data_IF_729850466170
#
_entry.id   IF_729850466170
#
_cell.length_a   1.000
_cell.length_b   1.000
_cell.length_c   1.000
_cell.angle_alpha   90.00
_cell.angle_beta   90.00
_cell.angle_gamma   90.00
#
_symmetry.space_group_name_H-M   'P 1'
#
loop_
_entity.id
_entity.type
_entity.pdbx_description
1 polymer ?
#
# COMPACT_ATOMS: atom_id res chain seq x y z
N UNK A 1 -8.54 -16.45 18.93
CA UNK A 1 -8.25 -15.29 19.92
C UNK A 1 -9.55 -14.55 19.27
N UNK A 2 -9.99 -14.23 20.43
CA UNK A 2 -11.29 -13.43 20.19
C UNK A 2 -11.22 -11.72 20.80
N UNK A 3 -10.70 -10.67 19.59
CA UNK A 3 -10.77 -9.64 20.23
C UNK A 3 -12.54 -9.06 20.06
N UNK A 4 -12.50 -8.33 21.04
CA UNK A 4 -13.67 -7.94 20.97
C UNK A 4 -14.13 -6.42 20.00
N UNK A 5 -14.55 -6.88 18.81
CA UNK A 5 -14.43 -5.76 17.80
C UNK A 5 -15.65 -4.60 18.20
N UNK A 6 -16.75 -5.34 18.92
CA UNK A 6 -17.68 -4.20 18.97
C UNK A 6 -17.94 -2.49 19.38
N UNK A 7 -18.03 -1.79 18.60
CA UNK A 7 -17.72 -0.38 18.67
C UNK A 7 -16.74 0.37 18.06
N UNK A 8 -15.71 -0.87 17.87
CA UNK A 8 -14.65 0.00 16.91
C UNK A 8 -14.74 0.01 15.28
N UNK A 9 -13.89 1.16 15.03
CA UNK A 9 -13.79 1.61 13.19
C UNK A 9 -13.16 0.40 12.84
N UNK A 10 -13.70 0.18 11.17
CA UNK A 10 -12.84 -0.90 10.25
C UNK A 10 -11.33 -0.23 10.78
N UNK A 11 -10.88 0.98 10.49
CA UNK A 11 -9.49 1.57 10.93
C UNK A 11 -8.98 1.05 11.90
N UNK A 12 -9.72 0.95 12.87
CA UNK A 12 -9.37 0.47 14.30
C UNK A 12 -8.97 -0.74 14.47
N UNK A 13 -9.40 -1.43 13.72
CA UNK A 13 -9.81 -3.14 13.61
C UNK A 13 -8.50 -3.10 12.39
N UNK A 14 -8.22 -2.83 11.27
CA UNK A 14 -6.93 -2.74 11.11
C UNK A 14 -5.54 -2.56 11.75
N UNK A 15 -5.87 -1.28 12.07
CA UNK A 15 -4.54 -1.13 13.12
C UNK A 15 -4.34 -2.59 14.51
N UNK A 16 -5.41 -2.72 15.07
CA UNK A 16 -5.28 -3.54 16.13
C UNK A 16 -4.83 -5.21 15.42
N UNK A 17 -5.11 -5.17 14.43
CA UNK A 17 -5.11 -6.39 13.58
C UNK A 17 -3.51 -6.49 13.17
N UNK A 18 -2.97 -5.90 12.72
CA UNK A 18 -1.77 -5.60 11.84
C UNK A 18 -1.03 -5.17 13.80
N UNK A 19 -0.87 -4.96 14.91
CA UNK A 19 0.04 -4.71 15.70
C UNK A 19 -0.11 -6.25 16.32
N UNK A 20 -1.33 -6.93 16.36
CA UNK A 20 -1.63 -8.49 16.89
C UNK A 20 -0.44 -9.27 16.06
N UNK A 21 -0.43 -8.88 14.31
CA UNK A 21 0.01 -9.81 13.51
C UNK A 21 2.04 -9.58 13.73
N UNK A 22 2.10 -8.29 13.89
CA UNK A 22 3.31 -7.50 13.77
C UNK A 22 4.17 -7.46 14.88
N UNK A 23 3.51 -7.68 15.96
CA UNK A 23 4.48 -7.42 16.98
C UNK A 23 5.56 -7.83 17.53
N UNK A 24 6.79 -6.76 17.99
CA UNK A 24 7.97 -7.19 18.32
C UNK A 24 8.10 -8.26 19.44
N UNK A 25 7.36 -9.01 20.28
CA UNK A 25 7.31 -10.18 21.54
C UNK A 25 7.08 -11.08 20.25
N UNK A 26 6.35 -11.26 19.39
CA UNK A 26 6.62 -12.40 18.67
C UNK A 26 7.71 -13.07 17.60
N UNK A 27 8.21 -13.78 18.43
CA UNK A 27 9.56 -14.53 18.24
C UNK A 27 9.76 -14.93 16.42
N UNK A 28 9.28 -14.82 15.85
CA UNK A 28 9.16 -15.17 14.21
C UNK A 28 8.52 -14.66 12.88
N UNK A 29 8.52 -14.86 11.89
CA UNK A 29 7.46 -14.37 10.35
C UNK A 29 5.74 -14.52 10.66
N UNK A 30 5.07 -13.67 10.45
CA UNK A 30 3.80 -13.84 10.69
C UNK A 30 3.82 -15.18 9.85
N UNK A 31 2.29 -15.99 10.12
CA UNK A 31 1.81 -17.81 9.31
C UNK A 31 1.17 -16.87 8.24
N UNK A 32 0.85 -17.66 6.99
CA UNK A 32 0.35 -17.32 5.92
C UNK A 32 -1.56 -16.97 6.30
N UNK A 33 -1.74 -18.15 7.53
CA UNK A 33 -3.13 -18.12 8.42
C UNK A 33 -3.12 -16.33 8.69
N UNK A 34 -2.30 -15.84 9.81
CA UNK A 34 -2.36 -14.52 10.02
C UNK A 34 -2.62 -13.24 9.33
N UNK A 35 -1.49 -13.53 8.04
CA UNK A 35 -1.44 -12.45 7.02
C UNK A 35 -2.82 -12.55 5.97
N UNK A 36 -3.53 -13.68 5.78
CA UNK A 36 -4.59 -13.98 5.23
C UNK A 36 -5.57 -13.71 5.80
N UNK A 37 -5.66 -13.42 7.07
CA UNK A 37 -6.93 -12.78 7.80
C UNK A 37 -6.99 -11.45 8.25
N UNK A 38 -5.49 -10.37 8.39
CA UNK A 38 -5.42 -9.59 7.99
C UNK A 38 -5.67 -8.87 6.69
N UNK A 39 -5.73 -9.81 5.85
CA UNK A 39 -6.03 -9.00 4.40
C UNK A 39 -7.22 -9.40 4.21
N UNK A 40 -8.08 -10.09 4.68
CA UNK A 40 -9.59 -9.89 4.96
C UNK A 40 -10.30 -8.93 5.78
N UNK A 41 -9.13 -8.50 6.70
CA UNK A 41 -9.88 -6.81 7.01
C UNK A 41 -9.55 -5.63 6.42
N UNK A 42 -8.19 -5.71 5.71
CA UNK A 42 -8.05 -4.75 4.14
C UNK A 42 -9.41 -4.78 2.80
N UNK A 43 -9.70 -5.71 2.82
CA UNK A 43 -10.50 -5.87 1.96
C UNK A 43 -11.73 -5.32 2.26
N UNK A 44 -12.21 -5.32 3.24
CA UNK A 44 -13.29 -4.53 3.61
C UNK A 44 -13.47 -3.02 4.15
N UNK A 45 -12.04 -2.67 3.91
CA UNK A 45 -11.92 -1.63 4.16
C UNK A 45 -12.61 -0.18 2.98
N UNK A 46 -13.57 0.68 3.17
CA UNK A 46 -14.01 1.82 2.15
C UNK A 46 -13.17 2.92 2.56
N UNK A 47 -12.87 4.46 1.45
CA UNK A 47 -12.69 5.22 1.69
C UNK A 47 -13.65 6.18 2.90
N UNK A 48 -14.42 5.77 3.38
CA UNK A 48 -15.25 6.69 4.07
C UNK A 48 -14.57 6.06 5.93
N UNK A 49 -14.29 5.32 5.52
CA UNK A 49 -13.49 4.05 7.08
C UNK A 49 -11.88 4.90 7.01
N UNK A 50 -11.39 5.35 6.00
CA UNK A 50 -10.33 6.42 6.31
C UNK A 50 -10.10 7.62 6.02
N UNK A 51 -11.46 8.45 5.53
CA UNK A 51 -11.55 9.83 5.93
C UNK A 51 -11.73 10.29 4.21
N UNK A 52 -11.68 9.45 3.27
CA UNK A 52 -11.39 10.32 1.94
C UNK A 52 -12.62 9.74 0.93
N UNK A 53 -13.73 9.65 1.18
CA UNK A 53 -14.47 9.76 0.82
C UNK A 53 -15.37 11.37 0.45
N UNK A 54 -15.00 12.36 0.64
CA UNK A 54 -15.20 14.12 0.28
C UNK A 54 -16.10 13.90 1.17
N UNK A 55 -16.99 13.68 2.76
CA UNK A 55 -17.49 13.96 3.25
C UNK A 55 -17.55 14.62 4.11
N UNK A 56 -16.11 15.29 4.59
CA UNK A 56 -15.87 16.20 5.67
C UNK A 56 -15.67 17.92 5.31
N UNK A 57 -16.33 18.29 4.19
CA UNK A 57 -15.98 19.26 3.79
C UNK A 57 -16.32 20.37 4.78
N UNK A 58 -15.50 20.44 6.12
CA UNK A 58 -15.66 21.76 6.98
C UNK A 58 -15.34 22.87 6.51
N UNK A 59 -14.76 23.23 5.34
CA UNK A 59 -14.60 24.69 4.83
C UNK A 59 -15.44 25.39 3.19
N UNK A 60 -16.22 26.59 3.93
CA UNK A 60 -16.34 27.70 3.25
C UNK A 60 -15.83 27.84 1.83
N UNK A 61 -15.88 28.10 0.58
CA UNK A 61 -15.47 29.15 -0.44
C UNK A 61 -13.33 29.14 -0.20
N UNK A 62 -12.69 28.46 -0.36
CA UNK A 62 -11.77 28.85 -1.81
C UNK A 62 -11.28 27.82 -2.96
N UNK A 63 -11.50 28.93 -3.52
CA UNK A 63 -10.88 29.26 -4.95
C UNK A 63 -10.81 27.50 -5.80
N UNK A 64 -11.05 27.95 -7.26
CA UNK A 64 -11.11 26.89 -8.16
C UNK A 64 -10.06 26.25 -8.77
N UNK A 65 -9.46 25.77 -8.49
CA UNK A 65 -8.56 24.85 -9.05
C UNK A 65 -7.83 23.53 -8.22
N UNK A 66 -8.33 23.07 -7.51
CA UNK A 66 -7.84 22.04 -7.11
C UNK A 66 -8.43 21.06 -7.54
N UNK A 67 -8.40 19.40 -8.10
CA UNK A 67 -8.80 18.58 -8.23
C UNK A 67 -9.50 17.59 -6.95
N UNK A 68 -10.66 18.14 -6.50
CA UNK A 68 -11.92 17.57 -5.75
C UNK A 68 -12.59 16.89 -7.22
N UNK A 69 -12.69 15.47 -6.94
CA UNK A 69 -13.48 15.32 -8.05
C UNK A 69 -15.22 15.32 -6.97
N UNK A 70 -16.20 16.53 -7.44
CA UNK A 70 -17.36 16.57 -7.42
C UNK A 70 -18.39 15.61 -6.71
N UNK A 71 -17.85 14.24 -7.51
CA UNK A 71 -18.76 13.18 -7.09
C UNK A 71 -18.49 11.73 -6.15
N UNK A 72 -17.80 12.37 -5.24
CA UNK A 72 -18.07 11.30 -3.56
C UNK A 72 -17.54 10.34 -3.89
N UNK A 73 -17.09 9.75 -4.82
CA UNK A 73 -16.37 8.01 -5.16
C UNK A 73 -15.10 8.40 -5.74
N UNK A 74 -13.94 7.84 -5.47
CA UNK A 74 -13.10 7.88 -5.85
C UNK A 74 -12.89 6.14 -6.56
N UNK A 75 -13.35 6.01 -7.69
CA UNK A 75 -13.41 4.96 -8.35
C UNK A 75 -11.74 5.34 -9.19
N UNK A 76 -11.07 4.78 -8.51
CA UNK A 76 -9.28 5.04 -8.72
C UNK A 76 -9.45 3.93 -9.59
N UNK A 77 -8.72 3.76 -11.34
CA UNK A 77 -8.00 2.79 -11.68
C UNK A 77 -6.46 3.10 -11.87
N UNK A 78 -5.89 1.94 -11.42
CA UNK A 78 -4.85 2.15 -11.15
C UNK A 78 -3.62 0.98 -11.54
N UNK A 79 -3.05 1.10 -13.07
CA UNK A 79 -2.01 0.03 -14.05
C UNK A 79 -1.05 -0.03 -12.40
N UNK A 80 -1.28 -1.50 -12.15
CA UNK A 80 -0.09 -2.31 -11.33
C UNK A 80 0.75 -2.80 -12.61
N UNK A 81 1.77 -1.92 -12.56
CA UNK A 81 2.98 -2.43 -13.87
C UNK A 81 3.97 -2.43 -12.99
N UNK A 82 4.09 -4.02 -12.98
CA UNK A 82 5.14 -5.00 -12.74
C UNK A 82 5.29 -5.38 -11.41
N UNK A 83 4.79 -6.67 -10.68
CA UNK A 83 5.29 -7.44 -9.82
C UNK A 83 6.33 -8.32 -9.99
N UNK A 84 7.74 -7.57 -9.84
CA UNK A 84 9.00 -7.89 -9.86
C UNK A 84 9.68 -9.04 -8.63
N UNK A 85 10.06 -10.55 -8.97
CA UNK A 85 11.02 -11.08 -7.86
C UNK A 85 12.56 -10.78 -8.55
N UNK A 86 13.57 -10.57 -7.66
CA UNK A 86 14.87 -10.04 -7.76
C UNK A 86 15.52 -11.43 -7.94
N UNK A 87 16.04 -12.26 -9.09
CA UNK A 87 16.62 -13.73 -9.26
C UNK A 87 18.13 -13.20 -9.07
N UNK A 88 18.66 -12.45 -9.29
CA UNK A 88 20.20 -12.21 -9.06
C UNK A 88 20.55 -11.27 -10.14
N UNK A 89 21.63 -10.09 -9.60
CA UNK A 89 22.27 -9.50 -10.32
C UNK A 89 21.56 -8.47 -11.14
N UNK A 90 20.41 -8.28 -10.83
CA UNK A 90 19.42 -7.31 -11.52
C UNK A 90 18.92 -7.87 -12.47
N UNK A 91 18.61 -9.43 -12.63
CA UNK A 91 17.54 -10.21 -13.62
C UNK A 91 16.65 -10.27 -12.44
N UNK A 92 15.22 -9.38 -13.31
CA UNK A 92 13.45 -9.91 -12.80
C UNK A 92 13.01 -10.83 -13.10
N UNK A 93 11.65 -11.18 -12.86
CA UNK A 93 10.95 -11.96 -13.22
C UNK A 93 9.81 -11.13 -13.37
N UNK A 94 9.49 -10.82 -14.31
CA UNK A 94 7.15 -10.45 -14.05
C UNK A 94 6.32 -11.65 -13.74
N UNK A 95 5.75 -11.26 -12.49
CA UNK A 95 5.12 -11.77 -12.16
C UNK A 95 3.52 -11.56 -12.29
N UNK A 96 3.35 -10.07 -12.47
CA UNK A 96 1.91 -9.63 -13.23
C UNK A 96 2.23 -8.67 -13.66
N UNK A 97 1.90 -8.77 -15.05
CA UNK A 97 1.94 -7.79 -16.59
C UNK A 97 0.90 -6.92 -16.31
N UNK A 98 0.85 -4.84 -16.27
CA UNK A 98 0.07 -4.59 -16.88
C UNK A 98 -1.35 -4.75 -16.15
N UNK A 99 -1.87 -5.44 -14.97
CA UNK A 99 -2.89 -5.60 -14.14
C UNK A 99 -3.84 -4.33 -14.11
N UNK A 100 -4.96 -3.53 -14.68
CA UNK A 100 -5.55 -2.61 -14.07
C UNK A 100 -6.51 -3.01 -13.13
N UNK A 101 -5.89 -2.22 -12.05
CA UNK A 101 -6.71 -2.78 -10.61
C UNK A 101 -7.52 -1.37 -10.73
N UNK A 102 -9.22 -1.85 -10.29
CA UNK A 102 -9.94 -0.83 -10.38
C UNK A 102 -10.82 -1.17 -8.78
N UNK A 103 -11.17 0.10 -8.00
CA UNK A 103 -11.96 -0.89 -6.73
C UNK A 103 -13.53 -1.04 -7.32
N UNK A 104 -14.52 -2.03 -6.40
CA UNK A 104 -13.50 -2.21 -5.12
C UNK A 104 -12.59 -3.67 -5.36
N UNK A 105 -11.44 -3.68 -5.46
CA UNK A 105 -10.32 -4.63 -5.39
C UNK A 105 -9.68 -5.55 -3.89
N UNK A 106 -9.00 -6.75 -4.49
CA UNK A 106 -8.84 -7.10 -3.50
C UNK A 106 -7.40 -6.87 -2.92
N UNK A 107 -7.22 -6.88 -1.78
CA UNK A 107 -5.60 -6.30 -1.32
C UNK A 107 -4.63 -7.39 -1.48
N UNK A 108 -3.49 -6.74 -2.45
CA UNK A 108 -2.82 -7.70 -3.16
C UNK A 108 -1.99 -8.19 -1.90
N UNK A 109 -0.55 -9.03 -1.61
CA UNK A 109 0.19 -9.10 -0.56
C UNK A 109 1.66 -9.59 -1.56
N UNK A 110 2.32 -8.86 -0.59
CA UNK A 110 4.27 -8.88 -1.06
C UNK A 110 4.77 -9.59 -0.48
N UNK A 111 5.78 -10.05 -0.66
CA UNK A 111 6.96 -10.65 0.46
C UNK A 111 7.93 -10.61 0.03
N UNK A 112 8.76 -10.17 0.93
CA UNK A 112 10.64 -10.01 0.72
C UNK A 112 11.60 -10.23 -0.68
N UNK A 113 10.87 -11.68 -1.08
CA UNK A 113 11.48 -12.36 -1.99
C UNK A 113 10.46 -13.03 -2.97
N UNK A 114 9.02 -12.97 -3.05
CA UNK A 114 7.58 -13.33 -3.78
C UNK A 114 6.93 -12.76 -4.03
N UNK A 115 5.30 -12.81 -4.94
CA UNK A 115 4.75 -12.24 -5.12
C UNK A 115 5.09 -10.57 -5.33
N UNK A 116 6.04 -10.64 -6.14
CA UNK A 116 6.47 -9.52 -6.43
C UNK A 116 7.17 -7.93 -5.82
N UNK A 117 8.21 -8.31 -5.00
CA UNK A 117 8.36 -7.23 -3.97
C UNK A 117 8.72 -5.42 -4.58
N UNK A 118 9.11 -6.05 -6.29
CA UNK A 118 9.24 -4.49 -6.67
C UNK A 118 7.85 -3.95 -7.52
N UNK A 119 7.72 -3.04 -7.67
CA UNK A 119 5.92 -2.98 -8.32
C UNK A 119 6.33 -1.26 -8.36
N UNK A 120 5.32 -1.23 -9.83
CA UNK A 120 5.41 0.55 -10.31
C UNK A 120 3.79 0.17 -9.80
N UNK A 121 3.11 1.33 -9.78
CA UNK A 121 1.79 1.69 -9.34
C UNK A 121 1.47 3.36 -10.90
N UNK A 122 0.62 2.89 -11.96
CA UNK A 122 0.39 4.24 -12.57
C UNK A 122 -1.13 4.12 -12.43
N UNK A 123 -1.34 5.54 -11.89
CA UNK A 123 -3.02 6.50 -12.01
C UNK A 123 -3.29 6.07 -13.22
N UNK A 124 -4.28 6.00 -13.53
CA UNK A 124 -4.91 6.11 -14.34
C UNK A 124 -6.11 7.16 -14.40
N UNK A 125 -6.81 6.90 -13.29
CA UNK A 125 -7.70 8.01 -12.65
C UNK A 125 -7.38 8.65 -11.62
N UNK A 126 -7.69 9.69 -10.73
CA UNK A 126 -7.11 10.16 -9.30
C UNK A 126 -7.75 8.75 -8.76
N UNK A 127 -6.76 8.19 -7.49
CA UNK A 127 -6.74 6.95 -6.61
C UNK A 127 -6.31 7.05 -5.23
N UNK A 128 -6.74 6.18 -4.89
CA UNK A 128 -5.78 6.36 -3.67
C UNK A 128 -5.38 4.90 -3.07
N UNK A 129 -4.08 4.52 -2.72
CA UNK A 129 -3.67 2.56 -2.39
C UNK A 129 -3.47 2.69 -0.99
N UNK A 130 -3.92 1.80 -0.04
CA UNK A 130 -3.52 1.67 1.24
C UNK A 130 -2.83 0.40 1.35
N UNK A 131 -1.73 0.61 1.89
CA UNK A 131 -0.88 0.02 2.21
C UNK A 131 0.22 -0.18 3.77
N UNK A 132 -0.62 -1.70 3.78
CA UNK A 132 0.36 -1.86 5.66
C UNK A 132 1.79 -2.49 5.25
N UNK A 133 2.44 -1.93 5.28
CA UNK A 133 3.54 -1.65 5.86
C UNK A 133 4.50 -2.84 6.71
N UNK A 134 5.40 -3.65 7.18
CA UNK A 134 5.39 -4.60 7.82
C UNK A 134 7.61 -4.84 7.40
N UNK A 135 7.97 -4.82 8.50
CA UNK A 135 8.55 -4.06 8.78
C UNK A 135 8.18 -2.57 7.85
N UNK A 136 8.19 -0.90 8.57
CA UNK A 136 8.10 -0.16 8.03
C UNK A 136 9.56 0.04 7.49
N UNK A 137 10.03 0.99 6.36
CA UNK A 137 11.12 1.46 5.60
C UNK A 137 12.20 2.22 7.00
N UNK A 138 13.12 2.11 6.79
CA UNK A 138 13.94 2.84 8.15
C UNK A 138 15.14 2.50 7.32
N UNK A 139 16.13 3.69 6.89
CA UNK A 139 17.13 4.10 5.64
C UNK A 139 18.22 3.49 6.94
N UNK A 140 18.54 4.07 8.14
CA UNK A 140 19.50 3.86 9.43
C UNK A 140 19.03 2.50 9.92
N UNK A 141 18.58 1.62 9.65
CA UNK A 141 18.28 0.27 9.66
C UNK A 141 18.30 -0.75 8.44
N UNK A 142 18.97 -0.44 7.48
CA UNK A 142 19.41 -0.96 6.29
C UNK A 142 17.68 -1.16 5.47
N UNK A 143 16.74 -0.91 5.38
CA UNK A 143 15.59 -1.00 4.77
C UNK A 143 15.05 0.52 4.17
N UNK A 144 16.31 0.72 3.28
CA UNK A 144 15.89 2.07 2.52
C UNK A 144 14.98 1.60 1.36
N UNK A 145 13.78 2.90 0.59
CA UNK A 145 13.55 2.39 -0.50
C UNK A 145 13.91 3.22 -1.46
N UNK A 146 14.52 1.56 -2.49
CA UNK A 146 15.30 1.83 -3.38
C UNK A 146 14.39 1.70 -4.99
N UNK A 147 14.55 2.66 -5.39
CA UNK A 147 14.25 2.89 -6.91
C UNK A 147 15.00 2.05 -8.52
N UNK A 148 14.47 1.27 -9.21
CA UNK A 148 14.99 1.31 -10.13
C UNK A 148 13.94 1.43 -11.33
N UNK A 149 15.22 1.46 -12.31
CA UNK A 149 15.20 1.70 -13.81
C UNK A 149 14.89 0.29 -14.60
N UNK A 150 13.96 -0.04 -15.56
CA UNK A 150 13.71 -0.94 -15.86
C UNK A 150 14.49 -1.10 -17.57
N UNK A 151 14.91 -2.27 -17.94
CA UNK A 151 14.91 -2.62 -19.53
C UNK A 151 14.63 -4.15 -19.64
N UNK A 152 14.06 -3.92 -20.62
CA UNK A 152 13.17 -5.38 -20.98
C UNK A 152 14.43 -5.69 -21.41
N UNK A 153 14.55 -7.48 -21.73
CA UNK A 153 15.68 -8.51 -22.59
C UNK A 153 14.59 -8.67 -23.87
N UNK A 154 14.86 -8.82 -24.92
CA UNK A 154 14.30 -8.91 -25.73
C UNK A 154 14.35 -10.31 -26.01
N UNK A 155 15.46 -10.82 -25.98
CA UNK A 155 15.54 -12.44 -26.42
C UNK A 155 14.73 -13.60 -25.39
N UNK A 156 14.40 -12.58 -24.00
CA UNK A 156 13.87 -13.39 -23.12
C UNK A 156 12.49 -12.57 -22.63
N UNK A 157 11.48 -12.93 -23.18
CA UNK A 157 10.13 -12.46 -22.67
C UNK A 157 9.69 -12.76 -21.28
N UNK A 158 9.04 -11.95 -20.44
CA UNK A 158 9.28 -11.86 -18.87
C UNK A 158 10.16 -11.84 -18.52
N UNK A 159 10.64 -11.21 -18.61
CA UNK A 159 12.29 -11.16 -17.92
C UNK A 159 12.45 -9.62 -18.40
N UNK A 160 13.36 -8.93 -17.45
CA UNK A 160 14.18 -7.41 -17.45
C UNK A 160 15.31 -7.46 -16.66
N UNK A 161 16.26 -6.20 -17.27
CA UNK A 161 17.19 -5.94 -16.06
C UNK A 161 16.55 -5.15 -15.47
N UNK A 162 16.59 -4.80 -13.92
CA UNK A 162 16.73 -3.84 -13.11
C UNK A 162 17.48 -3.44 -12.21
N UNK A 163 17.71 -1.93 -13.11
CA UNK A 163 19.26 -1.49 -12.56
C UNK A 163 18.74 -0.24 -11.80
N UNK A 164 19.56 -0.07 -10.35
CA UNK A 164 19.17 0.67 -8.83
C UNK A 164 19.37 2.04 -9.97
N UNK A 165 18.66 3.34 -9.35
CA UNK A 165 18.66 4.13 -9.37
C UNK A 165 18.18 5.31 -8.37
N UNK A 166 18.73 6.65 -8.27
CA UNK A 166 18.32 7.58 -7.51
C UNK A 166 16.89 7.91 -7.04
N UNK A 167 16.19 8.68 -6.81
CA UNK A 167 15.05 9.09 -5.92
C UNK A 167 14.70 9.88 -7.80
N UNK A 168 13.45 9.60 -8.23
CA UNK A 168 13.15 9.85 -9.74
C UNK A 168 12.96 12.21 -9.23
N UNK A 169 13.61 12.48 -10.10
CA UNK A 169 13.12 14.48 -9.93
C UNK A 169 11.82 14.36 -10.21
N UNK A 170 10.95 13.71 -10.63
CA UNK A 170 9.39 13.73 -10.62
C UNK A 170 8.49 13.31 -9.38
N UNK A 171 9.41 12.69 -8.44
CA UNK A 171 8.41 12.30 -7.48
C UNK A 171 8.44 12.89 -6.32
N UNK A 172 7.48 13.37 -6.41
CA UNK A 172 6.84 14.33 -5.13
C UNK A 172 5.63 13.35 -4.41
N UNK A 173 6.40 13.77 -3.09
CA UNK A 173 5.53 13.47 -1.51
C UNK A 173 4.78 14.41 -1.31
N UNK A 174 3.68 14.46 -0.62
CA UNK A 174 3.11 15.53 -0.09
C UNK A 174 1.96 15.09 1.43
N UNK A 175 2.87 15.45 2.50
CA UNK A 175 1.72 14.83 3.73
C UNK A 175 0.74 15.93 3.74
N UNK A 176 -0.50 15.10 4.02
CA UNK A 176 -1.89 15.68 4.61
C UNK A 176 -2.24 14.94 5.85
N UNK A 177 -2.92 15.11 6.66
CA UNK A 177 -3.25 15.24 8.20
C UNK A 177 -4.60 14.21 7.79
N UNK A 178 -4.17 13.22 8.36
CA UNK A 178 -5.75 11.82 8.29
C UNK A 178 -6.59 12.69 8.75
N UNK A 179 -8.00 12.26 8.29
CA UNK A 179 -9.36 13.22 8.60
C UNK A 179 -9.84 11.50 9.07
N UNK A 180 -9.76 10.69 9.20
CA UNK A 180 -10.73 9.32 9.34
C UNK A 180 -10.79 9.40 10.69
N UNK A 181 -11.54 8.05 11.04
CA UNK A 181 -11.81 7.86 12.61
C UNK A 181 -10.57 7.70 13.21
N UNK A 182 -10.55 8.22 14.43
CA UNK A 182 -9.63 8.66 14.84
C UNK A 182 -8.28 7.24 15.55
N UNK A 183 -7.15 6.85 15.63
CA UNK A 183 -6.98 5.76 16.19
C UNK A 183 -6.25 5.78 17.60
N UNK A 184 -6.94 4.92 18.56
CA UNK A 184 -6.26 4.35 19.63
C UNK A 184 -4.95 3.44 19.58
N UNK A 185 -3.62 4.04 20.16
CA UNK A 185 -2.79 3.77 19.83
C UNK A 185 -1.90 3.59 21.46
N UNK A 186 -1.92 2.36 21.20
CA UNK A 186 -1.53 1.86 22.66
C UNK A 186 -0.03 2.35 22.84
N UNK A 187 0.08 3.18 24.21
CA UNK A 187 1.54 3.65 24.21
C UNK A 187 2.71 3.17 24.13
N UNK A 188 2.65 1.31 24.72
CA UNK A 188 2.88 0.50 25.45
C UNK A 188 4.19 -0.19 24.11
N UNK A 189 4.19 0.29 23.09
CA UNK A 189 4.85 -0.26 21.91
C UNK A 189 6.43 0.92 21.09
N UNK A 190 6.97 1.26 21.86
CA UNK A 190 8.46 2.13 21.86
C UNK A 190 9.25 0.95 22.20
#
# INVERSE_FOLDING_TARGET
MAIHFKGRSKVQRLYDAGSMVFSSEKKGSPTFKQIRWLQGILDGIEPVDVGIDGSNDGRSQVDESSIVSRDGLIIGQALTQITWVNVAGGLAKVVADDQVLQAPCKASVLFPRRGGNIHSFTALTPCAILDVLAPPYAEERGRPSNYYSETPIPSLPGYSILKKRGLPEDLVVVGAPYLGPELIVDADFK
#
